data_IF_788826941534
#
_entry.id   IF_788826941534
#
_cell.length_a   1.000
_cell.length_b   1.000
_cell.length_c   1.000
_cell.angle_alpha   90.00
_cell.angle_beta   90.00
_cell.angle_gamma   90.00
#
_symmetry.space_group_name_H-M   'P 1'
#
loop_
_entity.id
_entity.type
_entity.pdbx_description
1 polymer ?
#
# COMPACT_ATOMS: atom_id res chain seq x y z
N UNK A 1 8.41 7.67 -5.56
CA UNK A 1 8.81 6.74 -6.89
C UNK A 1 7.36 6.09 -6.38
N UNK A 2 6.29 6.80 -7.03
CA UNK A 2 4.89 6.38 -6.66
C UNK A 2 5.04 5.03 -7.64
N UNK A 3 3.35 4.18 -7.42
CA UNK A 3 3.22 2.87 -8.18
C UNK A 3 3.44 3.50 -9.69
N UNK A 4 2.97 4.06 -10.17
CA UNK A 4 2.97 4.67 -11.73
C UNK A 4 4.43 4.70 -12.04
N UNK A 5 5.41 5.37 -11.68
CA UNK A 5 6.79 5.24 -12.08
C UNK A 5 7.58 3.83 -12.05
N UNK A 6 6.98 3.39 -11.15
CA UNK A 6 7.34 1.60 -11.31
C UNK A 6 6.95 0.58 -12.58
N UNK A 7 5.01 0.99 -12.60
CA UNK A 7 4.72 0.68 -13.98
C UNK A 7 5.40 0.79 -15.30
N UNK A 8 5.69 2.49 -15.54
CA UNK A 8 5.92 2.98 -16.68
C UNK A 8 7.66 2.31 -16.89
N UNK A 9 8.41 1.63 -16.25
CA UNK A 9 9.76 1.02 -16.61
C UNK A 9 9.73 -0.08 -17.24
N UNK A 10 8.64 -0.61 -17.12
CA UNK A 10 8.11 -1.72 -18.34
C UNK A 10 7.62 -1.53 -19.33
N UNK A 11 7.02 -0.09 -19.64
CA UNK A 11 6.33 0.28 -20.80
C UNK A 11 7.41 0.85 -21.98
N UNK A 12 8.13 1.81 -21.73
CA UNK A 12 8.91 2.21 -22.58
C UNK A 12 10.56 1.59 -22.73
N UNK A 13 10.45 0.84 -23.79
CA UNK A 13 11.44 -0.17 -24.26
C UNK A 13 12.94 0.95 -25.05
N UNK A 14 12.60 2.22 -24.85
CA UNK A 14 14.36 2.78 -25.22
C UNK A 14 15.31 2.47 -24.48
N UNK A 15 15.92 1.50 -24.79
CA UNK A 15 17.33 2.03 -24.57
C UNK A 15 18.01 1.33 -25.81
N UNK A 16 18.69 1.93 -26.90
CA UNK A 16 19.31 1.88 -27.71
C UNK A 16 20.51 0.95 -27.41
N UNK A 17 20.43 -0.08 -27.88
CA UNK A 17 21.37 -1.94 -27.69
C UNK A 17 23.10 -1.53 -27.97
N UNK A 18 23.34 -2.68 -27.57
CA UNK A 18 23.48 -3.72 -28.26
C UNK A 18 22.81 -4.72 -27.27
N UNK A 19 22.52 -5.84 -28.13
CA UNK A 19 22.00 -6.87 -27.69
C UNK A 19 22.55 -8.02 -26.38
N UNK A 20 21.79 -8.12 -25.54
CA UNK A 20 21.61 -9.46 -24.40
C UNK A 20 20.11 -10.11 -24.90
N UNK A 21 20.39 -11.24 -25.73
CA UNK A 21 18.98 -11.54 -26.00
C UNK A 21 18.63 -12.55 -25.02
N UNK A 22 18.17 -12.51 -23.36
CA UNK A 22 17.75 -13.50 -22.15
C UNK A 22 16.29 -12.73 -22.14
N UNK A 23 15.83 -11.59 -22.34
CA UNK A 23 14.36 -11.37 -22.27
C UNK A 23 13.08 -11.55 -22.92
N UNK A 24 13.21 -12.73 -23.50
CA UNK A 24 11.68 -13.51 -23.47
C UNK A 24 11.55 -14.15 -22.08
N UNK A 25 10.74 -12.92 -21.22
CA UNK A 25 9.76 -13.36 -20.38
C UNK A 25 8.97 -14.67 -20.86
N UNK A 26 8.84 -15.74 -21.06
CA UNK A 26 8.14 -16.82 -21.60
C UNK A 26 6.36 -16.37 -21.81
N UNK A 27 5.87 -16.13 -22.98
CA UNK A 27 4.65 -15.41 -23.03
C UNK A 27 3.63 -16.19 -21.91
N UNK A 28 3.62 -17.20 -21.77
CA UNK A 28 2.68 -18.04 -20.69
C UNK A 28 2.93 -17.08 -19.70
N UNK A 29 4.41 -16.52 -18.58
CA UNK A 29 4.42 -15.52 -17.71
C UNK A 29 4.40 -14.37 -17.52
N UNK A 30 3.55 -13.53 -18.95
CA UNK A 30 3.39 -12.49 -19.41
C UNK A 30 1.94 -12.45 -19.59
N UNK A 31 1.15 -13.48 -19.55
CA UNK A 31 -0.22 -13.56 -19.76
C UNK A 31 -0.98 -13.13 -18.02
N UNK A 32 -0.39 -14.52 -17.59
CA UNK A 32 -0.21 -14.67 -16.02
C UNK A 32 -0.37 -12.83 -15.17
N UNK A 33 1.11 -12.72 -15.51
CA UNK A 33 1.40 -10.85 -14.83
C UNK A 33 -0.21 -10.06 -14.98
N UNK A 34 -0.35 -10.29 -16.70
CA UNK A 34 -1.58 -9.04 -17.22
C UNK A 34 -2.72 -9.33 -16.42
N UNK A 35 -3.48 -11.00 -16.26
CA UNK A 35 -4.37 -11.57 -15.39
C UNK A 35 -4.59 -10.93 -14.08
N UNK A 36 -3.51 -10.80 -13.64
CA UNK A 36 -3.30 -10.25 -11.98
C UNK A 36 -3.61 -8.95 -12.03
N UNK A 37 -2.66 -8.20 -13.01
CA UNK A 37 -2.91 -6.50 -12.89
C UNK A 37 -4.29 -6.41 -13.16
N UNK A 38 -4.94 -7.37 -14.33
CA UNK A 38 -6.33 -6.88 -14.67
C UNK A 38 -7.45 -7.44 -13.47
N UNK A 39 -7.32 -8.65 -12.49
CA UNK A 39 -8.04 -8.90 -11.19
C UNK A 39 -8.02 -7.95 -10.42
N UNK A 40 -6.77 -7.51 -10.25
CA UNK A 40 -6.20 -6.23 -9.02
C UNK A 40 -7.32 -5.05 -9.57
N UNK A 41 -7.17 -4.80 -10.78
CA UNK A 41 -7.91 -3.58 -11.17
C UNK A 41 -9.24 -3.90 -11.14
N UNK A 42 -9.85 -5.07 -11.44
CA UNK A 42 -11.38 -5.49 -11.73
C UNK A 42 -11.72 -5.06 -10.23
N UNK A 43 -11.10 -5.72 -9.15
CA UNK A 43 -11.53 -5.16 -7.36
C UNK A 43 -11.81 -4.22 -7.30
N UNK A 44 -10.47 -3.14 -7.51
CA UNK A 44 -10.32 -1.75 -7.17
C UNK A 44 -11.80 -0.92 -7.81
N UNK A 45 -12.00 -1.08 -9.34
CA UNK A 45 -13.38 -0.86 -9.88
C UNK A 45 -14.53 -1.33 -9.56
N UNK A 46 -15.05 -2.69 -8.76
CA UNK A 46 -16.07 -2.75 -8.18
C UNK A 46 -16.27 -2.36 -6.40
N UNK A 47 -15.07 -2.14 -6.32
CA UNK A 47 -15.15 -1.33 -4.76
C UNK A 47 -15.60 -0.40 -5.03
N UNK A 48 -15.24 0.47 -6.31
CA UNK A 48 -15.35 1.86 -6.63
C UNK A 48 -17.29 2.10 -6.70
N UNK A 49 -17.27 1.08 -7.59
CA UNK A 49 -18.58 1.32 -8.16
C UNK A 49 -19.52 0.87 -6.81
N UNK A 50 -19.36 0.02 -6.10
CA UNK A 50 -20.16 -0.38 -4.69
C UNK A 50 -20.14 0.70 -3.64
N UNK A 51 -19.13 1.70 -3.50
CA UNK A 51 -19.54 3.05 -2.87
C UNK A 51 -20.33 3.73 -4.10
N UNK A 52 -19.83 3.79 -4.63
CA UNK A 52 -20.77 4.79 -5.58
C UNK A 52 -22.75 4.30 -5.50
N UNK A 53 -22.37 2.88 -5.82
CA UNK A 53 -24.00 2.58 -5.49
C UNK A 53 -24.33 2.95 -3.74
N UNK A 54 -23.80 2.39 -2.84
CA UNK A 54 -24.32 2.70 -1.39
C UNK A 54 -24.36 4.51 -1.36
N UNK A 55 -23.58 4.95 -1.74
CA UNK A 55 -23.84 6.61 -1.72
C UNK A 55 -24.77 7.25 -2.61
N UNK A 56 -25.28 6.50 -3.77
CA UNK A 56 -26.20 6.85 -4.62
C UNK A 56 -28.22 6.34 -3.79
N UNK A 57 -27.84 5.26 -3.13
CA UNK A 57 -29.33 4.91 -1.92
C UNK A 57 -29.24 5.51 -1.16
N UNK A 58 -28.51 5.89 -0.36
CA UNK A 58 -27.71 6.78 0.90
C UNK A 58 -28.66 7.76 0.49
N UNK A 59 -28.01 8.88 -0.53
CA UNK A 59 -28.40 10.28 -1.01
C UNK A 59 -30.29 10.38 -1.27
N UNK A 60 -30.63 9.09 -2.04
CA UNK A 60 -31.64 9.07 -2.63
C UNK A 60 -32.73 9.28 -1.24
N UNK A 61 -32.75 8.11 -0.18
CA UNK A 61 -33.02 7.87 1.15
C UNK A 61 -33.11 9.27 1.75
N UNK A 62 -31.92 9.66 2.23
CA UNK A 62 -31.63 11.12 2.65
C UNK A 62 -32.74 12.38 2.01
N UNK A 63 -33.15 11.98 1.06
CA UNK A 63 -33.61 13.68 0.00
C UNK A 63 -35.32 12.99 0.69
N UNK A 64 -35.51 11.71 1.04
CA UNK A 64 -36.96 11.56 1.39
C UNK A 64 -37.08 11.39 2.68
N UNK A 65 -35.86 11.42 3.78
CA UNK A 65 -36.18 11.58 5.13
C UNK A 65 -36.59 12.53 6.03
N UNK A 66 -37.54 12.16 6.81
CA UNK A 66 -38.05 13.28 7.85
C UNK A 66 -37.23 13.39 8.90
N UNK A 67 -36.06 14.73 8.88
CA UNK A 67 -35.19 14.73 9.86
C UNK A 67 -35.22 15.48 11.20
N UNK A 68 -36.09 14.84 12.05
CA UNK A 68 -36.94 15.34 13.40
C UNK A 68 -35.88 15.22 14.62
N UNK A 69 -34.59 14.34 14.66
CA UNK A 69 -33.75 14.46 15.19
C UNK A 69 -32.40 15.25 15.42
N UNK A 70 -32.15 15.83 16.07
CA UNK A 70 -30.74 17.13 16.88
C UNK A 70 -29.76 15.86 16.55
N UNK A 71 -28.94 16.34 15.49
CA UNK A 71 -27.46 15.38 15.69
C UNK A 71 -26.19 16.42 16.40
N UNK A 72 -25.20 15.88 16.67
CA UNK A 72 -24.21 17.00 17.35
C UNK A 72 -23.57 16.65 16.92
N UNK A 73 -22.83 16.12 15.79
CA UNK A 73 -22.01 15.63 14.95
C UNK A 73 -22.52 15.47 13.61
N UNK A 74 -21.49 15.74 12.35
CA UNK A 74 -21.86 15.28 10.77
C UNK A 74 -21.90 13.95 10.65
N UNK A 75 -20.75 13.49 11.75
CA UNK A 75 -19.92 11.64 11.36
C UNK A 75 -21.66 10.85 12.27
N UNK A 76 -22.07 11.76 13.10
CA UNK A 76 -23.39 11.00 13.78
C UNK A 76 -23.98 10.28 13.10
N UNK A 77 -24.53 8.71 12.45
CA UNK A 77 -25.20 8.27 11.75
C UNK A 77 -26.52 7.77 12.01
N UNK A 78 -27.83 8.73 11.21
CA UNK A 78 -29.04 8.54 11.83
C UNK A 78 -29.45 7.03 11.84
N UNK A 79 -30.33 7.04 13.02
CA UNK A 79 -30.87 5.12 13.52
C UNK A 79 -31.06 4.80 11.80
N UNK A 80 -32.01 5.28 11.37
CA UNK A 80 -32.72 4.73 10.21
C UNK A 80 -31.77 4.55 9.31
N UNK A 81 -30.32 5.04 9.08
CA UNK A 81 -28.90 4.19 8.32
C UNK A 81 -28.01 3.39 8.92
N UNK A 82 -28.14 2.94 10.06
CA UNK A 82 -27.67 1.83 10.99
C UNK A 82 -27.17 1.03 9.61
N UNK A 83 -28.56 0.09 9.36
CA UNK A 83 -27.91 -1.35 8.60
C UNK A 83 -27.25 -1.48 7.29
N UNK A 84 -27.68 0.45 7.11
CA UNK A 84 -26.58 0.33 5.58
C UNK A 84 -25.27 0.36 6.04
N UNK A 85 -24.58 1.94 6.80
CA UNK A 85 -23.64 1.84 7.14
C UNK A 85 -22.99 0.58 7.77
N UNK A 86 -23.29 -0.22 8.34
CA UNK A 86 -22.55 -1.74 8.70
C UNK A 86 -22.92 -2.55 7.28
N UNK A 87 -23.57 -2.26 6.65
CA UNK A 87 -23.34 -3.46 5.41
C UNK A 87 -22.10 -2.58 4.06
N UNK A 88 -21.84 -1.50 4.49
CA UNK A 88 -20.66 -0.51 4.44
C UNK A 88 -19.47 -1.01 4.40
N UNK A 89 -19.62 -0.75 5.84
CA UNK A 89 -18.50 -1.37 6.92
C UNK A 89 -17.88 -2.66 6.13
N UNK A 90 -18.62 -3.70 6.23
CA UNK A 90 -18.63 -5.54 6.26
C UNK A 90 -18.04 -5.14 4.83
N UNK A 91 -18.46 -4.70 3.59
CA UNK A 91 -18.30 -4.60 2.24
C UNK A 91 -16.53 -3.77 2.28
N UNK A 92 -16.31 -2.96 3.03
CA UNK A 92 -14.89 -2.31 2.67
C UNK A 92 -14.02 -3.38 3.02
N UNK A 93 -14.49 -3.91 4.46
CA UNK A 93 -13.43 -5.01 5.17
C UNK A 93 -13.36 -6.03 4.27
N UNK A 94 -14.35 -6.25 3.75
CA UNK A 94 -14.11 -7.79 2.14
C UNK A 94 -13.37 -7.32 1.29
N UNK A 95 -13.43 -6.10 0.69
CA UNK A 95 -12.90 -5.63 -0.40
C UNK A 95 -11.76 -5.61 0.19
N UNK A 96 -11.32 -5.21 0.92
CA UNK A 96 -9.17 -5.04 1.96
C UNK A 96 -8.47 -6.18 1.97
N UNK A 97 -9.56 -7.83 2.50
CA UNK A 97 -9.19 -8.57 2.75
C UNK A 97 -8.48 -9.33 1.69
N UNK A 98 -9.26 -9.57 0.49
CA UNK A 98 -9.19 -10.05 -1.01
C UNK A 98 -8.45 -8.92 -2.07
N UNK A 99 -7.80 -8.18 -1.60
CA UNK A 99 -6.38 -6.75 -2.36
C UNK A 99 -5.59 -7.42 -1.52
N UNK A 100 -5.63 -7.80 0.27
CA UNK A 100 -4.50 -7.95 0.81
C UNK A 100 -4.15 -9.45 0.60
N UNK A 101 -4.95 -9.89 0.44
CA UNK A 101 -4.87 -11.97 -0.38
C UNK A 101 -3.95 -11.97 -1.67
N UNK A 102 -4.63 -10.82 -3.02
CA UNK A 102 -3.82 -10.74 -3.97
C UNK A 102 -2.62 -10.35 -3.57
N UNK A 103 -1.88 -9.29 -2.83
CA UNK A 103 -0.84 -8.27 -2.89
C UNK A 103 0.19 -9.74 -1.98
N UNK A 104 -0.40 -10.28 -1.08
CA UNK A 104 0.98 -11.48 -0.59
C UNK A 104 0.64 -12.70 -1.77
N UNK A 105 -0.27 -13.22 -2.44
CA UNK A 105 0.19 -13.69 -3.48
C UNK A 105 1.12 -13.12 -4.34
N UNK A 106 1.10 -11.93 -5.01
CA UNK A 106 1.99 -11.33 -5.78
C UNK A 106 3.37 -11.56 -4.96
N UNK A 107 3.42 -11.25 -3.79
CA UNK A 107 4.49 -11.44 -3.15
C UNK A 107 5.11 -12.74 -3.13
N UNK A 108 4.26 -13.69 -2.69
CA UNK A 108 4.97 -15.15 -3.00
C UNK A 108 5.31 -15.21 -4.12
N UNK A 109 5.15 -14.93 -5.09
CA UNK A 109 5.16 -16.14 -6.41
C UNK A 109 6.55 -15.15 -7.23
N UNK A 110 6.58 -13.59 -6.47
CA UNK A 110 7.59 -12.89 -6.58
C UNK A 110 9.15 -13.40 -6.02
N UNK A 111 8.71 -14.33 -4.84
CA UNK A 111 9.90 -14.43 -4.04
C UNK A 111 10.47 -15.73 -4.74
N UNK A 112 9.28 -16.46 -5.08
CA UNK A 112 10.13 -17.72 -5.53
C UNK A 112 10.81 -17.33 -6.90
N UNK A 113 10.60 -16.56 -7.77
CA UNK A 113 11.07 -15.90 -8.85
C UNK A 113 12.76 -15.62 -8.50
N UNK A 114 12.35 -14.66 -7.70
CA UNK A 114 13.99 -14.01 -6.95
C UNK A 114 15.14 -15.31 -7.04
N UNK A 115 14.85 -16.57 -6.65
CA UNK A 115 16.15 -17.41 -6.69
C UNK A 115 16.30 -18.38 -7.98
N UNK A 116 15.85 -17.60 -9.41
CA UNK A 116 15.89 -17.87 -10.28
C UNK A 116 16.95 -16.49 -10.98
N UNK A 117 17.09 -15.74 -10.54
CA UNK A 117 17.81 -14.10 -11.56
C UNK A 117 19.43 -14.42 -11.52
N UNK A 118 20.22 -14.36 -12.64
CA UNK A 118 21.67 -14.46 -12.58
C UNK A 118 21.78 -13.33 -12.64
N UNK A 119 21.20 -11.95 -13.13
CA UNK A 119 22.21 -11.20 -13.44
C UNK A 119 22.09 -10.25 -12.39
N UNK A 120 23.34 -8.91 -12.21
CA UNK A 120 23.30 -8.46 -10.84
C UNK A 120 22.15 -6.88 -10.73
N UNK A 121 21.75 -6.10 -11.94
CA UNK A 121 20.94 -5.54 -12.04
C UNK A 121 19.82 -5.90 -11.93
N UNK A 122 18.90 -6.86 -12.18
CA UNK A 122 17.94 -7.59 -11.93
C UNK A 122 17.65 -8.32 -10.47
N UNK A 123 18.49 -8.40 -10.06
CA UNK A 123 18.62 -8.34 -8.78
C UNK A 123 18.82 -7.85 -7.89
N UNK A 124 18.94 -6.49 -7.73
CA UNK A 124 19.06 -5.09 -7.39
C UNK A 124 17.93 -4.74 -7.27
N UNK A 125 17.46 -4.59 -8.48
CA UNK A 125 15.46 -4.24 -8.77
C UNK A 125 15.09 -4.83 -8.26
N UNK A 126 14.69 -6.85 -8.40
CA UNK A 126 13.64 -7.60 -7.38
C UNK A 126 14.04 -7.50 -5.89
N UNK A 127 15.78 -7.33 -5.09
CA UNK A 127 15.43 -6.86 -3.69
C UNK A 127 14.96 -5.19 -3.44
N UNK A 128 14.44 -4.50 -4.08
CA UNK A 128 14.16 -3.17 -3.80
C UNK A 128 12.59 -3.49 -4.19
N UNK A 129 12.47 -3.44 -5.06
CA UNK A 129 10.87 -4.34 -4.98
C UNK A 129 10.22 -5.50 -3.79
N UNK A 130 10.94 -6.26 -3.58
CA UNK A 130 10.38 -7.30 -2.22
C UNK A 130 10.63 -6.47 -0.98
N UNK A 131 11.67 -5.54 -0.89
CA UNK A 131 11.17 -4.77 0.39
C UNK A 131 10.56 -3.64 0.57
N UNK A 132 9.80 -3.06 -0.96
CA UNK A 132 8.29 -2.62 -0.97
C UNK A 132 7.23 -3.21 -0.74
N UNK A 133 7.34 -4.42 -1.52
CA UNK A 133 6.11 -5.38 -1.26
C UNK A 133 5.89 -5.37 -0.09
N UNK A 134 7.02 -5.87 0.68
CA UNK A 134 6.82 -6.07 2.66
C UNK A 134 6.59 -4.90 3.02
N UNK A 135 6.54 -3.57 2.64
CA UNK A 135 6.06 -2.74 3.00
C UNK A 135 4.84 -2.39 3.33
N UNK A 136 4.28 -2.58 2.02
CA UNK A 136 2.82 -2.73 1.21
C UNK A 136 1.72 -3.45 1.80
N UNK A 137 2.49 -4.63 2.27
CA UNK A 137 1.62 -5.60 2.85
C UNK A 137 1.47 -5.26 4.11
N UNK A 138 2.54 -4.93 5.16
CA UNK A 138 2.81 -4.49 6.48
C UNK A 138 1.98 -3.15 6.77
N UNK A 139 1.73 -2.19 6.02
CA UNK A 139 0.78 -1.33 5.43
C UNK A 139 -0.80 -1.61 5.93
N UNK A 140 -0.78 -2.72 4.93
CA UNK A 140 -2.30 -2.59 4.60
C UNK A 140 -3.08 -3.84 5.65
N UNK A 141 -2.08 -4.28 6.31
CA UNK A 141 -2.41 -5.11 7.29
C UNK A 141 -2.72 -4.24 8.52
N UNK A 142 -1.51 -3.11 8.66
CA UNK A 142 -1.76 -2.24 9.59
C UNK A 142 -3.81 -1.60 9.71
N UNK A 143 -4.24 -1.26 8.36
CA UNK A 143 -4.97 -0.94 8.28
C UNK A 143 -6.15 -1.61 7.84
N UNK A 144 -6.22 -2.59 8.04
CA UNK A 144 -7.31 -3.69 7.82
C UNK A 144 -7.00 -4.07 9.36
N UNK A 145 -5.93 -3.77 10.52
CA UNK A 145 -6.42 -4.10 12.08
C UNK A 145 -7.43 -3.13 12.46
N UNK A 146 -6.89 -1.82 11.95
CA UNK A 146 -7.43 -0.38 11.62
C UNK A 146 -9.15 -0.06 12.03
N UNK A 147 -9.31 -1.10 10.86
CA UNK A 147 -10.97 -0.89 10.36
C UNK A 147 -11.59 -2.02 11.57
N UNK A 148 -10.75 -3.01 11.64
CA UNK A 148 -11.50 -3.82 12.32
C UNK A 148 -11.87 -3.46 13.75
N UNK A 149 -10.39 -3.50 14.69
CA UNK A 149 -11.13 -2.19 15.78
C UNK A 149 -11.82 -1.46 15.48
N UNK A 150 -12.15 -0.60 14.54
CA UNK A 150 -13.39 0.52 14.98
C UNK A 150 -14.16 -0.42 14.62
N UNK A 151 -14.30 -1.20 13.72
CA UNK A 151 -15.97 -1.83 13.52
C UNK A 151 -16.08 -2.31 14.92
N UNK A 152 -15.30 -3.27 15.72
CA UNK A 152 -15.64 -4.00 16.58
C UNK A 152 -15.89 -3.10 18.05
N UNK A 153 -15.48 -1.81 18.05
CA UNK A 153 -15.65 -0.98 19.35
C UNK A 153 -17.09 0.06 18.78
N UNK A 154 -17.17 -0.33 17.57
CA UNK A 154 -18.55 0.93 16.78
C UNK A 154 -19.64 -0.42 17.34
N UNK A 155 -19.93 -2.00 17.15
CA UNK A 155 -20.55 -2.74 17.36
C UNK A 155 -20.81 -2.91 19.17
N UNK A 156 -19.64 -2.82 19.81
CA UNK A 156 -19.34 -3.11 21.43
C UNK A 156 -20.34 -2.03 21.79
N UNK A 157 -20.09 -0.40 21.64
CA UNK A 157 -20.96 0.55 21.53
C UNK A 157 -22.35 0.85 21.93
N UNK A 158 -22.83 0.39 20.55
CA UNK A 158 -24.32 0.14 20.19
C UNK A 158 -24.78 -1.01 21.02
N UNK A 159 -24.03 -2.05 21.13
CA UNK A 159 -24.86 -3.41 21.84
C UNK A 159 -24.54 -2.96 23.45
N UNK A 160 -24.02 -2.21 24.15
CA UNK A 160 -24.05 -2.06 25.17
C UNK A 160 -24.99 -0.78 25.87
N UNK A 161 -24.77 0.22 24.60
CA UNK A 161 -25.63 1.73 25.12
C UNK A 161 -27.29 1.23 25.23
N UNK A 162 -27.77 1.24 26.32
CA UNK A 162 -29.05 1.62 27.17
C UNK A 162 -29.66 2.74 27.03
N UNK A 163 -30.53 3.67 26.40
CA UNK A 163 -30.54 4.82 25.94
C UNK A 163 -31.46 5.23 27.84
N UNK A 164 -32.14 4.34 28.21
CA UNK A 164 -32.48 4.71 29.68
C UNK A 164 -31.36 4.90 31.15
N UNK A 165 -30.29 4.30 30.59
CA UNK A 165 -29.71 4.40 31.59
C UNK A 165 -28.47 4.91 31.77
N UNK A 166 -27.67 5.36 30.46
CA UNK A 166 -26.31 5.65 30.34
C UNK A 166 -26.36 7.48 29.87
N UNK A 167 -25.42 8.35 30.45
CA UNK A 167 -25.38 9.68 30.03
C UNK A 167 -24.63 9.59 28.67
N UNK A 168 -26.23 10.09 28.02
CA UNK A 168 -25.59 10.93 27.02
C UNK A 168 -24.65 11.56 26.36
N UNK A 169 -23.58 12.37 27.03
CA UNK A 169 -22.95 12.78 26.78
C UNK A 169 -21.75 12.00 26.47
N UNK A 170 -21.38 10.80 27.60
CA UNK A 170 -20.58 10.11 27.99
C UNK A 170 -20.55 8.83 26.14
N UNK A 171 -21.89 8.92 26.12
CA UNK A 171 -22.08 7.96 24.43
C UNK A 171 -21.49 8.65 23.61
N UNK A 172 -21.82 10.10 23.57
CA UNK A 172 -21.22 10.79 22.25
C UNK A 172 -19.80 10.83 22.13
N UNK A 173 -19.07 11.18 23.05
CA UNK A 173 -17.56 11.28 23.10
C UNK A 173 -16.82 10.12 23.47
N UNK A 174 -17.42 8.66 24.02
CA UNK A 174 -16.95 8.40 23.28
C UNK A 174 -16.64 7.42 21.93
N UNK A 175 -18.28 7.67 21.28
CA UNK A 175 -18.08 7.91 19.89
C UNK A 175 -17.12 8.65 18.66
N UNK A 176 -16.47 9.66 19.42
CA UNK A 176 -16.25 10.40 18.61
C UNK A 176 -14.65 9.96 19.31
N UNK A 177 -14.21 9.38 20.24
CA UNK A 177 -13.03 8.79 20.38
C UNK A 177 -12.59 7.73 19.11
N UNK A 178 -13.74 6.95 18.91
CA UNK A 178 -13.70 5.74 18.09
C UNK A 178 -13.05 6.57 16.54
N UNK A 179 -14.39 7.48 16.15
CA UNK A 179 -13.91 8.42 15.02
C UNK A 179 -12.53 8.71 14.52
N UNK A 180 -11.92 8.83 15.90
CA UNK A 180 -10.31 9.19 15.61
C UNK A 180 -9.57 8.24 15.65
N UNK A 181 -10.07 6.91 15.56
CA UNK A 181 -9.56 5.50 15.25
C UNK A 181 -8.91 5.57 13.75
N UNK A 182 -10.09 5.96 13.09
CA UNK A 182 -9.92 5.75 11.33
C UNK A 182 -9.61 7.03 11.08
N UNK A 183 -9.14 8.09 11.34
CA UNK A 183 -8.13 9.21 10.74
C UNK A 183 -7.08 9.14 11.05
N UNK A 184 -6.47 8.30 12.21
CA UNK A 184 -4.89 7.42 11.96
C UNK A 184 -4.51 7.23 10.84
N UNK A 185 -5.26 6.04 10.55
CA UNK A 185 -5.31 5.45 8.85
C UNK A 185 -4.84 6.81 7.89
N UNK A 186 -5.45 7.88 7.77
CA UNK A 186 -4.90 8.69 7.03
C UNK A 186 -3.53 8.90 6.79
N UNK A 187 -3.53 9.18 7.89
CA UNK A 187 -1.73 9.35 8.73
C UNK A 187 -0.76 8.22 8.16
N UNK A 188 -1.15 7.24 8.57
CA UNK A 188 0.13 6.10 7.96
C UNK A 188 0.84 6.10 6.70
N UNK A 189 -0.13 6.80 5.67
CA UNK A 189 1.45 6.70 4.46
C UNK A 189 1.76 7.59 4.92
N UNK A 190 1.59 8.44 4.80
CA UNK A 190 2.74 9.80 5.23
C UNK A 190 3.71 10.02 6.31
N UNK A 191 3.70 9.18 7.28
CA UNK A 191 4.46 8.50 8.12
C UNK A 191 5.65 7.83 7.55
N UNK A 192 4.67 6.74 6.59
CA UNK A 192 5.84 5.80 5.85
C UNK A 192 6.78 6.14 5.29
N UNK A 193 6.00 7.85 4.47
CA UNK A 193 7.25 7.91 2.88
C UNK A 193 8.04 8.86 4.16
N UNK A 194 7.48 9.04 5.01
CA UNK A 194 8.59 10.30 5.82
C UNK A 194 9.63 9.38 5.80
N UNK A 195 9.60 8.30 6.40
CA UNK A 195 10.28 6.68 7.31
C UNK A 195 11.04 6.72 5.97
N UNK A 196 10.36 6.33 4.83
CA UNK A 196 11.12 5.53 3.53
C UNK A 196 12.29 6.53 3.07
N UNK A 197 11.80 8.20 3.08
CA UNK A 197 12.59 9.39 2.42
C UNK A 197 14.02 9.29 3.25
N UNK A 198 14.13 9.12 4.87
CA UNK A 198 14.96 9.09 6.12
C UNK A 198 15.96 7.58 5.42
N UNK A 199 14.90 6.32 5.51
CA UNK A 199 15.96 5.31 5.08
C UNK A 199 16.79 5.57 3.99
N UNK A 200 16.13 6.25 2.63
CA UNK A 200 16.85 6.10 1.36
C UNK A 200 18.13 7.45 1.37
N UNK A 201 17.73 8.55 1.97
CA UNK A 201 19.29 9.12 2.55
C UNK A 201 20.29 8.75 3.31
N UNK A 202 19.98 7.66 4.23
CA UNK A 202 20.65 7.11 4.66
C UNK A 202 21.73 6.21 4.06
N UNK A 203 20.71 4.97 3.28
CA UNK A 203 21.52 4.57 2.68
C UNK A 203 22.36 5.15 1.20
N UNK A 204 22.22 6.29 0.32
CA UNK A 204 22.69 6.79 -0.28
C UNK A 204 24.01 7.23 0.46
N UNK A 205 24.18 7.74 1.51
CA UNK A 205 25.27 8.39 2.32
C UNK A 205 25.73 7.58 2.70
N UNK A 206 25.73 6.24 3.09
CA UNK A 206 26.44 4.77 3.07
C UNK A 206 26.94 4.64 2.15
N UNK A 207 26.27 3.80 1.10
CA UNK A 207 27.00 3.65 -0.36
C UNK A 207 28.21 5.07 -0.66
N UNK A 208 27.67 6.33 -0.28
CA UNK A 208 28.85 7.52 -0.82
C UNK A 208 30.37 7.22 -0.23
N UNK A 209 30.23 6.95 0.99
CA UNK A 209 31.29 6.64 2.11
C UNK A 209 32.09 5.63 1.58
N UNK A 210 31.39 4.39 1.47
CA UNK A 210 31.88 3.18 1.09
C UNK A 210 33.00 3.43 -0.26
N UNK A 211 31.92 4.06 -1.31
CA UNK A 211 32.53 4.05 -2.56
C UNK A 211 34.19 4.88 -1.89
N UNK A 212 33.94 5.58 -1.47
CA UNK A 212 35.08 7.10 -0.99
C UNK A 212 36.33 6.25 -0.30
N UNK A 213 35.84 5.29 0.70
CA UNK A 213 36.25 4.48 1.04
C UNK A 213 37.72 3.71 0.65
N UNK A 214 36.74 2.98 -0.22
CA UNK A 214 37.47 2.13 -1.79
C UNK A 214 38.27 2.83 -2.44
N UNK A 215 38.07 4.04 -2.74
CA UNK A 215 39.04 4.95 -3.85
C UNK A 215 40.12 5.30 -3.05
N UNK A 216 40.27 5.25 -1.12
CA UNK A 216 41.08 5.74 -0.35
C UNK A 216 41.83 4.46 -0.08
N UNK A 217 43.17 4.29 0.17
CA UNK A 217 43.55 3.42 0.92
C UNK A 217 44.25 2.10 -0.13
N UNK A 218 44.94 0.99 0.37
CA UNK A 218 45.46 0.27 -0.10
C UNK A 218 44.89 -0.20 -1.39
N UNK A 219 43.42 -0.70 -1.36
CA UNK A 219 42.87 -1.04 -2.45
C UNK A 219 42.39 -0.12 -3.29
N UNK A 220 42.45 0.93 -3.03
CA UNK A 220 42.21 2.27 -3.81
C UNK A 220 43.41 2.33 -4.92
N UNK A 221 44.68 2.33 -4.57
CA UNK A 221 45.74 2.49 -4.73
C UNK A 221 46.03 1.73 -6.01
N UNK A 222 45.62 -0.10 -5.66
CA UNK A 222 46.07 -0.73 -5.98
C UNK A 222 45.12 -0.83 -7.76
N UNK A 223 44.09 -0.58 -7.03
CA UNK A 223 43.08 -0.59 -8.88
C UNK A 223 43.51 1.04 -9.54
N UNK A 224 43.80 2.10 -9.02
CA UNK A 224 44.15 3.25 -9.83
C UNK A 224 46.14 3.20 -10.18
N UNK A 225 46.65 2.42 -9.77
CA UNK A 225 47.93 1.86 -10.77
C UNK A 225 47.60 1.20 -11.37
N UNK A 226 46.94 -0.32 -11.49
CA UNK A 226 46.43 -1.38 -12.79
C UNK A 226 45.87 -0.53 -13.63
N UNK A 227 45.10 0.51 -13.87
CA UNK A 227 44.69 1.44 -14.73
C UNK A 227 45.93 2.19 -15.29
N UNK A 228 46.79 2.73 -14.50
CA UNK A 228 48.09 3.50 -15.39
C UNK A 228 48.43 2.88 -16.07
N UNK A 229 49.08 1.51 -15.45
CA UNK A 229 49.67 0.24 -16.10
C UNK A 229 49.18 0.19 -17.26
N UNK A 230 48.07 -0.68 -16.91
CA UNK A 230 47.32 -0.79 -18.91
C UNK A 230 46.98 0.74 -19.82
N UNK A 231 47.40 1.62 -19.26
CA UNK A 231 47.81 2.94 -20.07
C UNK A 231 48.67 3.53 -20.24
N UNK A 232 49.70 3.02 -20.12
CA UNK A 232 51.32 2.94 -20.23
C UNK A 232 52.11 1.92 -20.75
N UNK A 233 51.18 0.86 -20.88
CA UNK A 233 52.09 -0.65 -21.91
C UNK A 233 51.36 -0.67 -22.94
N UNK A 234 51.14 0.13 -23.63
CA UNK A 234 50.56 0.29 -25.13
C UNK A 234 52.18 0.23 -26.20
#
# INVERSE_FOLDING_TARGET
MSVSECVWGYRNGNFRTPHITCLETPPNSRSQINALIGFLIAVHITALLGIVFIYYVHRRRFRNGNFRTPHITCLETPPNSRSQINALIGFLIAVHITALLGIVFIYYVHRRRFRLVQSLSVRFQFSENLTSSRLIIALSTLQLMTFLMYGMAKVYLNSTHNPQKDDIPSYHSNMLAIYLISEYTLLLPLITMLFLMRAKQTRQSEIRSMIQVKASGAEGWANYSNQLQQQWNC
#
